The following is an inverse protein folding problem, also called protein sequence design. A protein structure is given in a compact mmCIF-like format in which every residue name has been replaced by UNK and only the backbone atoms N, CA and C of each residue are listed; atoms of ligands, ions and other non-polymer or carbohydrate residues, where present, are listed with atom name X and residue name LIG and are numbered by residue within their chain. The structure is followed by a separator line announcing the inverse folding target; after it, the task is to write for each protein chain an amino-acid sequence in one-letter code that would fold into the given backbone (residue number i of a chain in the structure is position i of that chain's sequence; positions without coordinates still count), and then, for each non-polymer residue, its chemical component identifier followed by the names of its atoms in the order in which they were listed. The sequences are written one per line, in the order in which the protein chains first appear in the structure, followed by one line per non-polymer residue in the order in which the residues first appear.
data_IF_251366900604
#
_entry.id   IF_251366900604
#
_cell.length_a   1.000
_cell.length_b   1.000
_cell.length_c   1.000
_cell.angle_alpha   90.00
_cell.angle_beta   90.00
_cell.angle_gamma   90.00
#
_symmetry.space_group_name_H-M   'P 1'
#
loop_
_entity.id
_entity.type
_entity.pdbx_description
1 polymer ?
#
# COMPACT_ATOMS: atom_id res chain seq x y z
N UNK A 1 -11.87 -11.20 -16.47
CA UNK A 1 -12.82 -10.54 -16.18
C UNK A 1 -12.54 -10.11 -14.80
N UNK A 2 -12.75 -8.64 -14.30
CA UNK A 2 -12.75 -8.52 -12.60
C UNK A 2 -14.12 -9.14 -12.28
N UNK A 3 -13.90 -10.11 -11.45
CA UNK A 3 -15.14 -10.08 -10.51
C UNK A 3 -15.94 -9.47 -9.74
N UNK A 4 -17.22 -8.91 -10.35
CA UNK A 4 -17.89 -8.08 -9.48
C UNK A 4 -18.92 -8.51 -8.36
N UNK A 5 -19.13 -8.02 -7.13
CA UNK A 5 -20.46 -8.35 -5.96
C UNK A 5 -20.93 -6.83 -5.93
N UNK A 6 -22.08 -7.32 -5.61
CA UNK A 6 -23.48 -6.81 -5.01
C UNK A 6 -23.33 -6.33 -3.10
N UNK A 7 -21.96 -5.11 -2.43
CA UNK A 7 -22.27 -5.58 -1.08
C UNK A 7 -23.17 -4.95 -0.69
N UNK A 8 -23.32 -5.50 1.03
CA UNK A 8 -24.23 -4.21 1.66
C UNK A 8 -24.09 -3.29 2.39
N UNK A 9 -24.76 -2.00 2.39
CA UNK A 9 -24.16 -0.76 3.25
C UNK A 9 -25.06 -1.00 4.54
N UNK A 10 -24.31 -0.89 5.77
CA UNK A 10 -25.22 -0.74 6.78
C UNK A 10 -24.29 0.02 7.76
N UNK A 11 -25.44 0.43 8.78
CA UNK A 11 -24.57 1.12 10.24
C UNK A 11 -23.54 0.14 11.27
N UNK A 12 -22.79 0.63 11.60
CA UNK A 12 -21.91 0.49 12.79
C UNK A 12 -21.14 1.37 13.54
N UNK A 13 -22.65 1.25 14.79
CA UNK A 13 -22.31 2.38 15.83
C UNK A 13 -22.96 3.57 14.37
N UNK A 14 -22.09 4.68 14.59
CA UNK A 14 -22.14 5.68 14.32
C UNK A 14 -21.17 6.13 12.99
N UNK A 15 -20.61 4.82 12.63
CA UNK A 15 -20.11 5.13 10.85
C UNK A 15 -21.15 3.79 10.03
N UNK A 16 -20.27 4.34 8.68
CA UNK A 16 -21.12 3.84 7.72
C UNK A 16 -20.24 2.24 7.44
N UNK A 17 -20.77 1.30 7.68
CA UNK A 17 -19.79 -0.10 6.87
C UNK A 17 -20.30 -0.77 5.73
N UNK A 18 -19.37 -1.27 4.99
CA UNK A 18 -19.66 -2.37 4.07
C UNK A 18 -19.46 -3.80 4.11
N UNK A 19 -20.77 -4.43 4.26
CA UNK A 19 -20.69 -6.12 4.23
C UNK A 19 -19.67 -6.79 2.72
N UNK A 20 -18.17 -6.86 3.31
CA UNK A 20 -17.81 -7.74 2.10
C UNK A 20 -18.11 -9.19 2.06
N UNK A 21 -18.69 -9.09 0.59
CA UNK A 21 -18.93 -11.01 0.18
C UNK A 21 -17.15 -11.86 0.24
N UNK A 22 -17.51 -13.01 0.46
CA UNK A 22 -16.68 -14.16 0.97
C UNK A 22 -15.50 -13.74 -0.10
N UNK A 23 -15.65 -13.74 -0.90
CA UNK A 23 -14.48 -13.61 -2.06
C UNK A 23 -13.55 -12.31 -2.00
N UNK A 24 -14.19 -11.28 -1.49
CA UNK A 24 -13.75 -10.10 -1.32
C UNK A 24 -13.17 -9.74 -0.20
N UNK A 25 -13.44 -10.76 0.98
CA UNK A 25 -12.30 -10.63 2.31
C UNK A 25 -10.72 -10.80 2.29
N UNK A 26 -10.42 -9.55 3.17
CA UNK A 26 -8.69 -9.53 3.20
C UNK A 26 -8.44 -10.26 4.50
N UNK A 27 -7.15 -11.09 4.14
CA UNK A 27 -6.30 -11.65 5.41
C UNK A 27 -6.11 -10.09 6.62
N UNK A 28 -6.33 -10.48 7.92
CA UNK A 28 -6.04 -9.59 8.61
C UNK A 28 -7.23 -8.64 9.07
N UNK A 29 -6.98 -7.40 9.88
CA UNK A 29 -8.16 -6.55 10.59
C UNK A 29 -8.22 -5.30 9.85
N UNK A 30 -7.11 -4.79 9.34
CA UNK A 30 -7.06 -3.75 8.88
C UNK A 30 -6.39 -3.57 7.10
N UNK A 31 -7.19 -2.57 6.68
CA UNK A 31 -7.20 -1.88 5.28
C UNK A 31 -6.36 -0.53 5.03
N UNK A 32 -5.74 -0.68 4.01
CA UNK A 32 -5.52 1.10 3.58
C UNK A 32 -6.77 1.54 2.79
N UNK A 33 -7.30 2.79 3.11
CA UNK A 33 -8.50 3.42 2.34
C UNK A 33 -8.16 4.69 2.01
N UNK A 34 -8.62 5.02 0.14
CA UNK A 34 -8.18 5.98 -1.01
C UNK A 34 -9.55 6.22 -1.43
N UNK A 35 -9.70 7.79 -1.49
CA UNK A 35 -10.38 8.17 -3.11
C UNK A 35 -9.93 8.06 -4.33
N UNK A 36 -11.17 7.44 -5.33
CA UNK A 36 -10.79 7.63 -6.64
C UNK A 36 -11.77 8.18 -7.50
N UNK A 37 -11.48 8.16 -8.67
CA UNK A 37 -12.47 9.16 -9.28
C UNK A 37 -13.68 8.73 -8.51
N UNK A 38 -14.54 7.23 -8.90
CA UNK A 38 -15.82 6.60 -9.27
C UNK A 38 -16.22 5.85 -7.70
N UNK A 39 -15.45 5.76 -6.83
CA UNK A 39 -15.39 5.82 -5.34
C UNK A 39 -13.62 5.63 -4.60
N UNK A 40 -14.54 4.59 -3.71
CA UNK A 40 -13.06 4.31 -2.55
C UNK A 40 -12.32 2.82 -3.39
N UNK A 41 -11.16 3.31 -2.92
CA UNK A 41 -10.09 1.35 -3.18
C UNK A 41 -9.62 0.91 -1.79
N UNK A 42 -10.22 0.27 -1.53
CA UNK A 42 -8.75 -0.29 -0.24
C UNK A 42 -8.50 -1.56 -0.53
N UNK A 43 -7.18 -1.52 0.14
CA UNK A 43 -5.69 -1.83 -0.30
C UNK A 43 -5.37 -2.63 1.15
N UNK A 44 -4.91 -3.85 1.24
CA UNK A 44 -4.18 -4.78 2.60
C UNK A 44 -3.03 -4.17 3.09
N UNK A 45 -3.07 -3.77 4.42
CA UNK A 45 -1.60 -2.74 4.89
C UNK A 45 -0.97 -4.69 5.11
N UNK A 46 0.30 -4.36 4.56
CA UNK A 46 1.30 -5.00 4.55
C UNK A 46 2.50 -5.33 5.64
N UNK A 47 2.51 -6.12 6.38
CA UNK A 47 3.70 -6.08 7.52
C UNK A 47 4.91 -6.04 6.50
N UNK A 48 6.14 -5.94 7.12
CA UNK A 48 7.10 -5.72 6.88
C UNK A 48 7.87 -6.94 6.44
N UNK A 49 7.74 -7.94 6.54
CA UNK A 49 7.65 -9.40 5.85
C UNK A 49 7.01 -9.10 4.92
N UNK A 50 5.80 -8.91 4.62
CA UNK A 50 5.08 -9.25 3.43
C UNK A 50 5.65 -7.95 2.24
N UNK A 51 6.03 -7.08 2.64
CA UNK A 51 6.58 -5.91 1.87
C UNK A 51 7.87 -6.80 1.04
N UNK A 52 9.09 -7.28 1.91
CA UNK A 52 10.24 -7.96 1.54
C UNK A 52 10.09 -9.07 0.95
N UNK A 53 8.78 -10.29 1.09
CA UNK A 53 8.65 -11.29 0.24
C UNK A 53 8.18 -10.73 -0.78
N UNK A 54 7.81 -9.53 -1.10
CA UNK A 54 7.17 -9.03 -2.58
C UNK A 54 8.42 -8.44 -3.33
N UNK A 55 9.54 -7.98 -2.39
CA UNK A 55 10.19 -7.14 -2.90
C UNK A 55 11.45 -8.47 -3.76
N UNK A 56 11.80 -9.68 -3.09
CA UNK A 56 12.22 -10.71 -3.58
C UNK A 56 11.52 -11.00 -4.70
N UNK A 57 10.17 -10.79 -5.15
CA UNK A 57 9.70 -11.22 -6.09
C UNK A 57 10.16 -10.43 -7.46
N UNK A 58 10.56 -9.30 -7.31
CA UNK A 58 11.14 -8.77 -8.88
C UNK A 58 12.29 -8.72 -9.10
N UNK A 59 13.75 -10.40 -8.60
CA UNK A 59 14.26 -11.06 -8.82
C UNK A 59 15.38 -10.61 -8.16
N UNK A 60 16.87 -10.74 -9.01
CA UNK A 60 18.23 -10.30 -8.52
C UNK A 60 18.83 -9.10 -9.30
N UNK A 61 18.35 -8.63 -9.90
CA UNK A 61 18.41 -7.86 -10.68
C UNK A 61 19.37 -6.23 -9.32
N UNK A 62 20.75 -6.03 -10.19
CA UNK A 62 21.68 -5.23 -9.79
C UNK A 62 21.04 -3.67 -9.51
N UNK A 63 20.39 -3.01 -8.10
CA UNK A 63 19.33 -2.37 -8.27
C UNK A 63 20.77 -1.11 -8.15
N UNK A 64 20.96 -0.47 -9.19
CA UNK A 64 22.04 0.39 -9.39
C UNK A 64 23.36 -0.28 -9.52
N UNK A 65 23.58 -1.08 -10.81
CA UNK A 65 24.33 -1.45 -10.67
C UNK A 65 25.90 -0.81 -11.31
N UNK A 66 25.62 0.58 -11.43
CA UNK A 66 26.88 1.59 -11.84
C UNK A 66 26.90 2.57 -10.46
N UNK A 67 26.51 1.81 -9.37
CA UNK A 67 26.61 2.53 -7.83
C UNK A 67 25.43 3.86 -8.03
N UNK A 68 25.27 4.63 -6.75
CA UNK A 68 25.06 5.78 -6.66
C UNK A 68 26.09 7.02 -7.09
N UNK A 69 25.16 7.91 -8.12
CA UNK A 69 25.70 8.85 -8.30
C UNK A 69 25.67 10.30 -6.95
N UNK A 70 26.12 9.69 -5.63
CA UNK A 70 26.18 10.46 -4.36
C UNK A 70 26.97 11.70 -4.74
N UNK A 71 26.62 13.33 -5.26
CA UNK A 71 27.35 14.35 -5.02
C UNK A 71 28.12 14.54 -3.53
N UNK A 72 29.42 15.15 -3.44
CA UNK A 72 30.07 15.75 -2.41
C UNK A 72 29.27 16.38 -1.32
N UNK A 73 29.18 16.17 -0.43
CA UNK A 73 28.66 17.40 0.99
C UNK A 73 28.83 18.63 0.92
N UNK A 74 27.97 19.58 0.57
CA UNK A 74 28.19 20.91 0.49
C UNK A 74 28.88 21.17 1.57
N UNK A 75 30.33 22.32 1.16
CA UNK A 75 30.51 22.95 2.53
C UNK A 75 29.35 24.11 3.29
N UNK A 76 29.14 24.83 4.17
CA UNK A 76 28.50 25.01 5.50
C UNK A 76 29.12 26.14 5.83
N UNK A 77 29.17 27.48 6.12
CA UNK A 77 29.83 28.38 6.88
C UNK A 77 28.41 28.12 8.05
N UNK A 78 28.42 27.40 9.00
CA UNK A 78 27.58 27.34 9.87
C UNK A 78 27.51 28.22 10.88
N UNK A 79 28.22 29.01 11.00
CA UNK A 79 28.70 29.90 12.19
C UNK A 79 29.09 30.74 11.64
N UNK A 80 29.45 32.12 12.24
CA UNK A 80 30.23 33.19 11.74
C UNK A 80 30.79 34.03 13.26
#
# INVERSE_FOLDING_TARGET
MSERAVAKLFLNGRSQAVRLPKEFRFRGDKVHVRRVKDGVLLEPVLEVKDWFARLDGFGDEALLEKGRRQPNTPSRDIFK
#
